data_IF_384612751929
#
_entry.id   IF_384612751929
#
_cell.length_a   1.000
_cell.length_b   1.000
_cell.length_c   1.000
_cell.angle_alpha   90.00
_cell.angle_beta   90.00
_cell.angle_gamma   90.00
#
_symmetry.space_group_name_H-M   'P 1'
#
loop_
_entity.id
_entity.type
_entity.pdbx_description
1 polymer ?
#
# COMPACT_ATOMS: atom_id res chain seq x y z
N UNK A 1 12.90 -5.77 9.20
CA UNK A 1 12.83 -7.46 10.45
C UNK A 1 11.83 -7.06 11.59
N UNK A 2 11.92 -5.82 12.01
CA UNK A 2 11.31 -5.83 13.39
C UNK A 2 9.81 -5.75 12.96
N UNK A 3 9.44 -4.95 11.88
CA UNK A 3 8.30 -4.68 11.78
C UNK A 3 7.15 -5.83 11.34
N UNK A 4 7.98 -6.86 10.44
CA UNK A 4 7.47 -8.26 10.06
C UNK A 4 7.28 -9.04 11.47
N UNK A 5 8.37 -9.30 12.41
CA UNK A 5 8.38 -9.85 13.50
C UNK A 5 6.97 -9.13 14.57
N UNK A 6 6.65 -8.00 14.37
CA UNK A 6 5.23 -7.70 15.35
C UNK A 6 4.14 -7.54 14.39
N UNK A 7 4.26 -7.77 13.04
CA UNK A 7 3.01 -8.48 12.28
C UNK A 7 2.62 -10.09 12.33
N UNK A 8 3.99 -10.86 12.57
CA UNK A 8 3.67 -12.42 13.03
C UNK A 8 3.39 -12.33 14.68
N UNK A 9 3.80 -11.81 15.24
CA UNK A 9 3.30 -11.88 16.80
C UNK A 9 1.80 -11.11 16.81
N UNK A 10 1.29 -10.26 16.43
CA UNK A 10 0.11 -9.80 16.11
C UNK A 10 -0.10 -7.97 16.92
N UNK A 11 1.62 -7.92 16.64
CA UNK A 11 1.33 -6.50 17.83
C UNK A 11 1.35 -5.28 16.90
N UNK A 12 1.15 -5.40 15.41
CA UNK A 12 0.69 -5.09 14.01
C UNK A 12 -0.75 -5.18 13.80
N UNK A 13 -1.83 -4.80 13.49
CA UNK A 13 -2.18 -5.67 12.70
C UNK A 13 -3.02 -4.99 11.34
N UNK A 14 -2.34 -4.31 10.82
CA UNK A 14 -2.55 -3.66 9.59
C UNK A 14 -1.27 -2.47 9.00
N UNK A 15 -1.40 -3.09 7.54
CA UNK A 15 -0.71 -1.96 7.05
C UNK A 15 -1.10 -1.13 5.65
N UNK A 16 -1.06 0.24 5.66
CA UNK A 16 -1.44 1.12 4.88
C UNK A 16 -0.04 1.80 4.07
N UNK A 17 -0.63 2.36 2.99
CA UNK A 17 0.27 3.45 2.03
C UNK A 17 1.24 4.33 2.82
N UNK A 18 0.22 5.08 3.26
CA UNK A 18 0.48 6.44 3.74
C UNK A 18 0.55 7.44 2.53
N UNK A 19 -0.47 7.18 1.61
CA UNK A 19 -0.19 7.62 0.19
C UNK A 19 -0.35 9.05 -0.12
N UNK A 20 0.57 10.10 0.29
CA UNK A 20 0.38 11.49 -0.32
C UNK A 20 1.29 11.85 -1.07
N UNK A 21 1.04 11.27 -2.24
CA UNK A 21 2.49 12.08 -3.56
C UNK A 21 2.18 13.79 -3.57
N UNK A 22 3.28 14.44 -4.03
CA UNK A 22 3.41 16.04 -4.78
C UNK A 22 3.84 15.87 -5.88
N UNK A 23 3.60 17.23 -6.68
CA UNK A 23 4.60 16.77 -7.88
C UNK A 23 5.78 17.56 -7.33
N UNK A 24 7.20 17.24 -8.17
CA UNK A 24 8.60 17.44 -7.47
C UNK A 24 8.61 19.06 -7.34
N UNK A 25 8.25 20.04 -8.08
CA UNK A 25 8.55 21.19 -7.15
C UNK A 25 8.03 21.57 -5.74
N UNK A 26 7.45 21.08 -5.09
CA UNK A 26 6.72 20.69 -3.53
C UNK A 26 8.23 19.77 -3.07
N UNK A 27 8.89 18.96 -3.43
CA UNK A 27 10.05 18.58 -2.99
C UNK A 27 11.63 19.39 -3.09
N UNK A 28 11.24 19.98 -4.07
CA UNK A 28 12.91 21.06 -4.49
C UNK A 28 12.36 22.53 -4.27
N UNK A 29 12.15 22.64 -2.64
CA UNK A 29 11.64 24.11 -1.90
C UNK A 29 13.24 24.35 -1.55
N UNK A 30 13.15 25.73 -1.49
CA UNK A 30 14.49 26.29 -1.04
C UNK A 30 15.24 26.96 -2.64
N UNK A 31 16.61 27.11 -2.64
CA UNK A 31 17.83 27.23 -3.55
C UNK A 31 18.24 26.19 -4.23
N UNK A 32 18.89 26.20 -5.16
CA UNK A 32 19.07 25.36 -6.12
C UNK A 32 19.55 23.85 -5.71
N UNK A 33 20.04 23.68 -4.95
CA UNK A 33 19.86 22.40 -3.88
C UNK A 33 18.86 21.83 -3.02
N UNK A 34 17.81 22.61 -2.87
CA UNK A 34 16.68 21.99 -1.97
C UNK A 34 16.78 22.59 -1.01
N UNK A 35 15.65 21.81 0.01
CA UNK A 35 15.59 22.30 1.30
C UNK A 35 15.30 20.97 1.84
N UNK A 36 15.32 19.91 2.98
CA UNK A 36 14.38 18.59 3.27
C UNK A 36 14.17 19.36 4.21
N UNK A 37 13.73 20.27 5.25
CA UNK A 37 13.16 21.01 5.91
C UNK A 37 11.48 21.54 5.65
N UNK A 38 11.82 22.03 4.65
CA UNK A 38 10.52 22.68 3.77
C UNK A 38 10.05 21.57 2.50
N UNK A 39 10.86 20.57 1.92
CA UNK A 39 10.29 19.70 1.63
C UNK A 39 9.22 18.84 1.85
N UNK A 40 8.00 18.43 0.98
CA UNK A 40 6.52 17.66 1.02
C UNK A 40 7.01 16.18 1.45
N UNK A 41 6.62 16.11 2.51
CA UNK A 41 7.03 14.30 3.47
C UNK A 41 6.20 13.50 3.11
N UNK A 42 5.67 13.52 1.86
CA UNK A 42 4.91 11.61 1.48
C UNK A 42 5.33 11.46 0.29
N UNK A 43 5.12 10.22 -0.50
CA UNK A 43 5.31 9.32 -1.37
C UNK A 43 3.72 8.80 -2.31
N UNK A 44 4.48 8.41 -3.92
CA UNK A 44 3.22 7.72 -4.54
C UNK A 44 3.74 6.08 -3.72
N UNK A 45 2.59 5.45 -3.39
CA UNK A 45 2.85 3.96 -3.25
C UNK A 45 1.63 3.20 -3.47
N UNK A 46 0.41 3.70 -3.14
CA UNK A 46 -1.11 3.14 -3.20
C UNK A 46 -1.46 1.91 -4.12
N UNK A 47 -0.60 2.29 -5.39
CA UNK A 47 -0.98 1.34 -6.94
C UNK A 47 0.14 0.06 -6.28
N UNK A 48 1.03 -0.04 -6.07
CA UNK A 48 1.56 -0.88 -5.53
C UNK A 48 1.59 -1.32 -3.96
N UNK A 49 0.75 -1.55 -3.29
CA UNK A 49 0.86 -1.70 -2.23
C UNK A 49 0.38 -3.31 -1.82
N UNK A 50 -0.89 -3.74 -2.41
CA UNK A 50 -0.66 -5.63 -2.37
C UNK A 50 0.42 -6.27 -3.04
N UNK A 51 1.10 -5.78 -4.31
CA UNK A 51 1.92 -6.24 -5.12
C UNK A 51 3.25 -6.20 -4.06
N UNK A 52 3.79 -5.23 -3.74
CA UNK A 52 5.31 -4.69 -3.08
C UNK A 52 4.64 -5.93 -1.57
N UNK A 53 3.53 -5.81 -0.82
CA UNK A 53 3.73 -6.48 0.34
C UNK A 53 3.86 -8.02 -0.01
N UNK A 54 3.21 -8.48 -0.85
CA UNK A 54 2.69 -9.65 -1.32
C UNK A 54 4.26 -10.27 -1.47
N UNK A 55 4.86 -9.40 -2.61
CA UNK A 55 6.38 -10.13 -2.48
C UNK A 55 7.92 -10.09 -1.63
N UNK A 56 7.63 -9.54 -0.49
CA UNK A 56 7.77 -9.66 0.78
C UNK A 56 7.20 -10.53 1.94
N UNK A 57 5.94 -10.56 1.79
CA UNK A 57 5.58 -11.37 2.75
C UNK A 57 5.18 -13.18 2.19
N UNK A 58 5.01 -13.01 1.68
CA UNK A 58 5.30 -14.52 0.99
C UNK A 58 7.08 -15.41 0.99
N UNK A 59 7.89 -14.28 0.84
CA UNK A 59 9.48 -15.12 1.71
C UNK A 59 9.38 -15.03 2.68
N UNK A 60 8.12 -14.85 3.91
CA UNK A 60 8.15 -14.52 4.88
C UNK A 60 7.53 -15.90 5.73
N UNK A 61 6.72 -16.89 4.68
CA UNK A 61 6.10 -17.16 5.07
C UNK A 61 4.54 -16.62 5.33
N UNK A 62 3.66 -15.81 5.15
CA UNK A 62 2.80 -15.53 4.82
C UNK A 62 1.98 -15.68 4.17
N UNK A 63 1.01 -16.52 4.61
CA UNK A 63 -0.60 -16.47 3.16
C UNK A 63 -1.33 -15.28 2.56
N UNK A 64 -2.01 -15.86 1.59
CA UNK A 64 -2.92 -14.62 0.89
C UNK A 64 -3.67 -14.06 1.82
N UNK A 65 -4.43 -15.29 2.91
CA UNK A 65 -5.08 -14.86 3.64
C UNK A 65 -4.45 -14.35 4.77
N UNK A 66 -3.65 -14.01 5.36
CA UNK A 66 -2.49 -13.16 6.52
C UNK A 66 -2.64 -11.90 5.71
N UNK A 67 -1.98 -11.67 3.91
CA UNK A 67 -2.04 -10.51 3.47
C UNK A 67 -3.76 -9.66 2.78
N UNK A 68 -4.83 -10.81 3.03
CA UNK A 68 -6.21 -9.99 3.19
C UNK A 68 -6.40 -9.40 4.33
N UNK A 69 -5.90 -10.39 5.45
CA UNK A 69 -6.16 -9.78 6.95
C UNK A 69 -5.12 -8.40 7.06
N UNK A 70 -4.46 -8.28 6.90
CA UNK A 70 -3.67 -6.94 7.29
C UNK A 70 -3.95 -5.88 6.02
N UNK A 71 -3.91 -5.98 5.24
CA UNK A 71 -4.58 -5.51 3.88
C UNK A 71 -6.21 -4.58 3.92
N UNK A 72 -6.84 -5.66 3.72
CA UNK A 72 -8.34 -5.60 3.85
C UNK A 72 -9.19 -5.70 5.12
N UNK A 73 -8.84 -6.82 5.95
CA UNK A 73 -10.23 -6.94 6.52
C UNK A 73 -10.03 -6.30 8.35
N UNK A 74 -8.67 -5.76 8.51
CA UNK A 74 -8.19 -5.07 9.83
C UNK A 74 -8.48 -3.86 9.62
N UNK A 75 -7.81 -2.70 8.30
CA UNK A 75 -8.71 -2.02 8.05
C UNK A 75 -9.88 -1.66 7.91
N UNK A 76 -10.80 -2.37 7.59
CA UNK A 76 -12.54 -2.31 7.15
C UNK A 76 -12.62 -2.17 8.97
N UNK A 77 -12.52 -2.86 9.76
CA UNK A 77 -12.50 -2.47 11.01
C UNK A 77 -12.53 -1.46 11.52
N UNK A 78 -11.15 -0.95 10.88
CA UNK A 78 -10.63 0.73 11.49
C UNK A 78 -11.56 1.32 11.45
N UNK A 79 -12.13 1.43 9.83
CA UNK A 79 -13.05 2.41 9.20
C UNK A 79 -14.39 2.18 9.94
N UNK A 80 -14.92 1.39 10.40
CA UNK A 80 -16.16 1.11 10.98
C UNK A 80 -16.91 -0.11 9.49
N UNK A 81 -16.80 -0.87 8.92
CA UNK A 81 -17.10 -0.87 7.76
C UNK A 81 -16.71 -2.65 7.44
N UNK A 82 -16.40 -3.39 8.63
CA UNK A 82 -16.38 -4.85 8.65
C UNK A 82 -17.64 -5.55 8.23
N UNK A 83 -19.20 -4.84 8.83
CA UNK A 83 -20.48 -5.57 8.33
C UNK A 83 -19.85 -5.78 6.67
N UNK A 84 -19.65 -4.75 5.80
CA UNK A 84 -19.61 -4.88 4.22
C UNK A 84 -18.91 -4.61 2.85
N UNK A 85 -17.30 -5.13 3.81
CA UNK A 85 -15.95 -5.13 3.36
C UNK A 85 -15.29 -5.68 3.73
N UNK A 86 -14.13 -6.38 3.39
CA UNK A 86 -12.66 -7.05 3.74
C UNK A 86 -12.92 -7.89 4.00
N UNK A 87 -13.90 -9.15 3.39
CA UNK A 87 -14.76 -10.00 3.43
C UNK A 87 -15.22 -11.00 2.78
N UNK A 88 -14.67 -12.17 2.34
CA UNK A 88 -15.55 -13.16 1.25
C UNK A 88 -16.58 -14.17 1.77
N UNK A 89 -17.59 -13.76 1.90
CA UNK A 89 -18.67 -13.65 2.24
C UNK A 89 -20.27 -13.55 1.78
N UNK A 90 -21.18 -14.39 1.91
CA UNK A 90 -22.55 -13.66 1.18
C UNK A 90 -22.53 -12.01 2.53
N UNK A 91 -23.61 -11.20 1.65
CA UNK A 91 -23.49 -10.26 1.92
C UNK A 91 -22.73 -8.85 2.37
N UNK A 92 -21.57 -9.31 1.68
CA UNK A 92 -20.68 -8.68 1.93
C UNK A 92 -20.94 -7.34 0.33
N UNK A 93 -19.82 -6.46 0.53
CA UNK A 93 -19.55 -6.06 -0.74
C UNK A 93 -19.19 -6.71 -1.99
N UNK A 94 -18.98 -6.72 -3.40
CA UNK A 94 -18.26 -7.58 -4.31
C UNK A 94 -16.75 -6.86 -5.20
N UNK A 95 -16.44 -6.14 -3.42
CA UNK A 95 -14.87 -5.73 -4.32
C UNK A 95 -13.99 -7.03 -4.08
N UNK A 96 -13.88 -7.35 -5.01
CA UNK A 96 -12.90 -8.66 -5.20
C UNK A 96 -11.38 -8.40 -6.16
N UNK A 97 -10.43 -8.89 -5.39
CA UNK A 97 -9.16 -8.73 -6.81
C UNK A 97 -9.20 -10.24 -7.09
N UNK A 98 -8.65 -10.47 -8.60
CA UNK A 98 -8.32 -11.73 -9.20
C UNK A 98 -6.57 -11.26 -8.97
N UNK A 99 -6.37 -12.60 -8.02
CA UNK A 99 -4.77 -12.29 -7.75
C UNK A 99 -4.24 -13.66 -8.66
N UNK A 100 -2.80 -13.62 -9.08
CA UNK A 100 -2.14 -14.18 -9.76
C UNK A 100 -0.27 -14.02 -8.74
N UNK A 101 -0.15 -15.08 -8.07
CA UNK A 101 0.62 -15.34 -6.77
C UNK A 101 2.04 -15.18 -8.08
N UNK A 102 2.30 -15.88 -9.11
CA UNK A 102 3.29 -16.09 -9.46
C UNK A 102 3.86 -15.06 -10.70
N UNK A 103 2.64 -13.82 -10.75
CA UNK A 103 2.94 -13.30 -11.68
C UNK A 103 4.37 -11.90 -11.55
N UNK A 104 5.11 -11.39 -12.11
CA UNK A 104 5.61 -10.63 -12.23
C UNK A 104 6.24 -9.03 -13.28
N UNK A 105 6.59 -8.14 -12.90
CA UNK A 105 6.64 -6.84 -13.43
C UNK A 105 7.50 -6.24 -12.62
N UNK A 106 7.83 -5.60 -13.44
CA UNK A 106 9.32 -4.65 -13.24
C UNK A 106 8.84 -3.28 -12.81
N UNK A 107 9.07 -2.77 -11.65
CA UNK A 107 8.41 -1.22 -11.43
C UNK A 107 9.23 0.06 -12.20
N UNK A 108 8.82 0.37 -13.27
CA UNK A 108 9.60 1.20 -13.83
C UNK A 108 8.51 2.72 -13.80
N UNK A 109 9.40 3.77 -14.56
CA UNK A 109 8.36 5.57 -14.46
C UNK A 109 6.74 5.32 -15.29
N UNK A 110 7.05 4.75 -16.19
CA UNK A 110 6.08 4.44 -17.20
C UNK A 110 5.03 3.82 -16.90
N UNK A 111 4.74 3.20 -15.33
CA UNK A 111 3.56 2.14 -14.92
C UNK A 111 3.31 2.98 -13.17
N UNK A 112 4.24 4.13 -13.15
CA UNK A 112 3.85 4.61 -11.67
C UNK A 112 3.03 5.86 -12.18
N UNK A 113 1.29 5.72 -11.38
CA UNK A 113 0.78 7.07 -11.44
C UNK A 113 0.90 7.90 -10.58
N UNK A 114 1.22 8.54 -11.32
CA UNK A 114 2.05 10.45 -10.11
C UNK A 114 0.98 11.24 -10.76
N UNK A 115 1.11 12.29 -10.13
CA UNK A 115 0.25 13.74 -10.27
C UNK A 115 0.59 14.13 -11.24
N UNK A 116 1.57 14.04 -11.95
CA UNK A 116 1.97 14.88 -13.62
C UNK A 116 1.62 13.65 -14.68
N UNK A 117 1.44 12.78 -14.03
CA UNK A 117 0.55 11.93 -15.37
C UNK A 117 -0.75 11.77 -15.59
N UNK A 118 -1.59 12.48 -14.56
CA UNK A 118 -2.63 12.78 -15.09
C UNK A 118 -3.41 14.13 -15.45
N UNK A 119 -2.34 14.34 -16.50
CA UNK A 119 -2.54 16.02 -17.74
C UNK A 119 -2.02 16.15 -18.75
N UNK A 120 -1.84 14.64 -19.26
CA UNK A 120 -1.68 14.38 -20.46
C UNK A 120 -2.61 13.43 -21.52
#
# INVERSE_FOLDING_TARGET
ERLWAALASGDLDMVVSDHSPCIPEMKQTGDDEGNFLSAWGGIASLQFGLSLFWTEAKKRGFSIADVSQFLSHNPSKLCGLQDTKGQLKEGMDADLVIWDPEAKFQVCSIIVLTISNTYE
#
